data_IF_474157945779
#
_entry.id   IF_474157945779
#
_cell.length_a   1.000
_cell.length_b   1.000
_cell.length_c   1.000
_cell.angle_alpha   90.00
_cell.angle_beta   90.00
_cell.angle_gamma   90.00
#
_symmetry.space_group_name_H-M   'P 1'
#
loop_
_entity.id
_entity.type
_entity.pdbx_description
1 polymer ?
#
# COMPACT_ATOMS: atom_id res chain seq x y z
N UNK A 1 19.98 -0.59 0.28
CA UNK A 1 19.03 0.16 -0.75
C UNK A 1 18.87 -1.00 -1.12
N UNK A 2 19.22 -1.42 -2.60
CA UNK A 2 18.60 -2.11 -3.40
C UNK A 2 18.08 -3.72 -2.54
N UNK A 3 18.80 -3.70 -1.73
CA UNK A 3 18.34 -4.88 -0.96
C UNK A 3 16.74 -4.67 0.18
N UNK A 4 16.79 -3.76 0.37
CA UNK A 4 15.62 -3.30 0.72
C UNK A 4 14.25 -2.88 0.14
N UNK A 5 14.84 -2.74 -1.64
CA UNK A 5 13.66 -2.97 -2.67
C UNK A 5 13.51 -4.11 -2.74
N UNK A 6 14.32 -4.80 -3.15
CA UNK A 6 14.29 -6.75 -3.14
C UNK A 6 13.01 -7.09 -2.64
N UNK A 7 13.51 -6.31 -0.68
CA UNK A 7 12.59 -7.40 0.12
C UNK A 7 11.33 -6.57 -0.66
N UNK A 8 10.84 -5.21 -0.30
CA UNK A 8 9.72 -4.78 -0.24
C UNK A 8 8.87 -5.70 -1.51
N UNK A 9 9.35 -5.49 -2.79
CA UNK A 9 9.12 -6.63 -4.10
C UNK A 9 8.07 -7.64 -3.87
N UNK A 10 9.48 -8.46 -3.18
CA UNK A 10 8.91 -10.02 -2.29
C UNK A 10 7.68 -10.15 -1.56
N UNK A 11 7.93 -8.63 -0.59
CA UNK A 11 6.38 -9.00 0.13
C UNK A 11 5.15 -8.57 -1.06
N UNK A 12 5.43 -7.59 -1.65
CA UNK A 12 4.16 -7.23 -2.81
C UNK A 12 3.82 -8.30 -3.44
N UNK A 13 4.60 -9.19 -4.36
CA UNK A 13 4.87 -10.88 -4.43
C UNK A 13 4.42 -11.44 -3.92
N UNK A 14 4.06 -11.84 -2.37
CA UNK A 14 3.99 -12.98 -2.00
C UNK A 14 2.29 -13.00 -1.59
N UNK A 15 1.69 -11.32 -1.71
CA UNK A 15 0.12 -10.89 -1.33
C UNK A 15 -0.85 -11.77 -2.29
N UNK A 16 0.24 -12.22 -3.65
CA UNK A 16 -0.81 -11.85 -4.74
C UNK A 16 -1.48 -13.43 -4.56
N UNK A 17 -0.62 -14.50 -3.62
CA UNK A 17 -1.06 -16.14 -3.05
C UNK A 17 -1.70 -15.92 -2.15
N UNK A 18 -1.32 -15.07 -1.31
CA UNK A 18 -1.91 -15.85 0.27
C UNK A 18 -3.65 -15.24 0.34
N UNK A 19 -4.11 -16.33 0.93
CA UNK A 19 -5.49 -16.43 0.96
C UNK A 19 -6.02 -16.15 2.04
N UNK A 20 -5.25 -16.68 3.47
CA UNK A 20 -5.66 -15.33 4.33
C UNK A 20 -5.41 -14.17 4.70
N UNK A 21 -6.86 -13.83 5.01
CA UNK A 21 -6.46 -12.17 4.90
C UNK A 21 -5.90 -11.54 6.40
N UNK A 22 -5.84 -12.02 7.47
CA UNK A 22 -5.19 -12.11 8.80
C UNK A 22 -3.46 -12.09 8.66
N UNK A 23 -3.36 -12.86 7.06
CA UNK A 23 -1.51 -12.96 7.12
C UNK A 23 -1.17 -12.20 5.78
N UNK A 24 -2.15 -11.84 5.34
CA UNK A 24 -1.93 -10.49 4.33
C UNK A 24 -1.83 -9.30 5.27
N UNK A 25 -2.58 -8.64 5.89
CA UNK A 25 -2.84 -7.92 7.19
C UNK A 25 -1.59 -7.75 7.67
N UNK A 26 -1.21 -8.85 7.99
CA UNK A 26 0.38 -8.80 8.88
C UNK A 26 1.49 -8.32 7.87
N UNK A 27 1.86 -8.88 6.73
CA UNK A 27 2.63 -8.84 5.51
C UNK A 27 2.52 -7.72 5.34
N UNK A 28 1.17 -6.69 5.21
CA UNK A 28 0.88 -5.11 4.58
C UNK A 28 1.89 -4.35 6.07
N UNK A 29 1.69 -4.57 6.76
CA UNK A 29 2.16 -3.88 8.18
C UNK A 29 3.83 -4.14 8.49
N UNK A 30 4.51 -5.32 7.43
CA UNK A 30 5.92 -5.16 7.58
C UNK A 30 6.70 -4.81 6.65
N UNK A 31 5.62 -3.83 5.44
CA UNK A 31 5.44 -3.43 3.93
C UNK A 31 5.78 -2.04 4.48
N UNK A 32 4.82 -1.54 5.62
CA UNK A 32 5.16 -0.19 6.46
C UNK A 32 6.02 0.04 7.16
N UNK A 33 6.49 -1.38 8.03
CA UNK A 33 7.35 -1.19 9.20
C UNK A 33 8.89 -0.81 8.50
N UNK A 34 9.12 -2.11 7.01
CA UNK A 34 10.37 -1.93 6.51
C UNK A 34 10.72 -0.56 5.39
N UNK A 35 9.38 -0.30 5.03
CA UNK A 35 9.61 1.13 4.67
C UNK A 35 9.60 2.54 5.28
N UNK A 36 9.25 2.73 7.09
CA UNK A 36 9.76 3.48 7.60
C UNK A 36 11.00 3.68 7.97
N UNK A 37 11.47 2.19 8.47
CA UNK A 37 12.61 1.84 8.48
C UNK A 37 14.23 1.93 7.58
N UNK A 38 13.68 2.32 6.30
CA UNK A 38 14.31 3.24 5.02
C UNK A 38 14.28 4.46 4.83
N UNK A 39 12.99 4.81 5.68
CA UNK A 39 13.19 6.37 5.42
C UNK A 39 14.05 7.11 6.53
N UNK A 40 14.27 6.16 7.99
CA UNK A 40 14.95 6.30 8.96
C UNK A 40 16.80 6.28 8.50
N UNK A 41 16.76 5.31 7.76
CA UNK A 41 18.11 5.29 7.08
C UNK A 41 18.54 6.53 6.14
N UNK A 42 17.68 6.39 5.13
CA UNK A 42 17.41 7.71 4.01
C UNK A 42 17.91 8.97 4.97
N UNK A 43 17.34 9.38 5.97
CA UNK A 43 17.44 10.59 6.59
C UNK A 43 18.67 10.76 6.65
N UNK A 44 19.32 9.74 7.93
CA UNK A 44 20.64 9.47 8.22
C UNK A 44 22.02 9.97 6.80
N UNK A 45 21.51 9.12 6.16
CA UNK A 45 22.60 9.41 4.78
C UNK A 45 22.28 10.59 3.72
N UNK A 46 21.39 11.02 3.78
CA UNK A 46 21.21 12.76 3.45
C UNK A 46 21.91 13.69 4.39
N UNK A 47 22.14 13.49 5.70
CA UNK A 47 22.56 14.40 6.84
C UNK A 47 24.54 14.31 6.60
N UNK A 48 24.34 12.95 6.78
CA UNK A 48 25.94 12.74 6.31
C UNK A 48 26.59 13.43 5.29
N UNK A 49 25.35 13.04 3.91
CA UNK A 49 25.99 13.94 2.48
C UNK A 49 25.97 15.34 2.56
N UNK A 50 24.81 16.00 3.27
CA UNK A 50 25.05 17.45 3.24
C UNK A 50 26.48 17.82 4.49
N UNK A 51 26.27 17.46 5.08
CA UNK A 51 27.52 17.52 6.24
C UNK A 51 29.13 17.28 4.93
N UNK A 52 29.25 16.25 4.05
CA UNK A 52 30.14 16.30 3.39
C UNK A 52 30.45 17.34 2.37
N UNK A 53 29.30 17.87 1.93
CA UNK A 53 29.12 18.72 1.15
C UNK A 53 29.65 19.93 1.91
N UNK A 54 29.38 20.66 3.03
CA UNK A 54 29.71 21.45 3.93
C UNK A 54 31.48 21.65 3.88
N UNK A 55 31.38 20.34 4.30
CA UNK A 55 33.37 20.04 4.50
C UNK A 55 34.01 20.78 3.19
N UNK A 56 33.77 19.97 1.98
CA UNK A 56 34.10 20.35 1.16
C UNK A 56 34.32 21.56 0.62
N UNK A 57 33.04 22.69 1.05
CA UNK A 57 32.94 23.95 0.63
C UNK A 57 34.50 24.32 1.29
N UNK A 58 34.15 24.17 2.63
CA UNK A 58 34.89 24.98 3.54
C UNK A 58 36.63 24.21 3.16
N UNK A 59 36.84 23.44 2.36
CA UNK A 59 38.42 23.14 1.99
C UNK A 59 38.50 23.79 0.21
N UNK A 60 37.16 24.43 -0.33
CA UNK A 60 37.69 25.14 -0.99
C UNK A 60 38.89 26.47 -1.15
N UNK A 61 39.36 27.00 0.36
CA UNK A 61 40.24 27.83 0.04
C UNK A 61 41.46 27.02 0.21
N UNK A 62 41.88 26.20 0.28
CA UNK A 62 43.38 25.26 0.41
C UNK A 62 43.83 24.74 -0.64
N UNK A 63 43.03 25.22 -1.78
CA UNK A 63 43.37 24.53 -3.15
C UNK A 63 42.97 25.26 -4.63
N UNK A 64 43.47 26.28 -4.82
CA UNK A 64 44.01 26.73 -6.01
C UNK A 64 44.10 25.68 -7.48
N UNK A 65 44.37 25.28 -6.96
CA UNK A 65 45.35 24.04 -7.50
C UNK A 65 44.66 22.52 -7.98
N UNK A 66 43.85 22.43 -7.06
CA UNK A 66 42.54 21.16 -6.98
C UNK A 66 41.22 21.54 -7.23
N UNK A 67 40.82 22.10 -7.72
CA UNK A 67 39.75 22.87 -7.91
C UNK A 67 38.54 22.05 -9.12
N UNK A 68 39.12 21.16 -10.11
CA UNK A 68 38.77 20.41 -10.73
C UNK A 68 38.17 19.26 -9.94
N UNK A 69 39.07 18.87 -8.65
CA UNK A 69 38.89 17.42 -8.69
C UNK A 69 37.30 18.44 -7.17
N UNK A 70 37.62 19.04 -6.62
CA UNK A 70 36.69 19.43 -5.72
C UNK A 70 34.98 19.76 -6.19
N UNK A 71 35.17 20.02 -7.84
CA UNK A 71 33.80 20.38 -8.05
C UNK A 71 33.56 19.18 -8.88
N UNK A 72 34.13 17.91 -9.02
CA UNK A 72 34.09 16.45 -9.51
C UNK A 72 33.27 16.40 -8.04
N UNK A 73 34.04 16.10 -6.94
CA UNK A 73 33.45 15.49 -5.32
C UNK A 73 32.13 16.23 -5.76
N UNK A 74 32.20 17.26 -5.45
CA UNK A 74 31.04 17.73 -5.40
C UNK A 74 29.25 17.25 -6.40
N UNK A 75 29.69 17.32 -7.44
CA UNK A 75 29.30 16.95 -8.10
C UNK A 75 28.55 15.25 -7.88
N UNK A 76 29.10 14.48 -7.63
CA UNK A 76 29.31 12.95 -7.18
C UNK A 76 28.22 13.55 -5.86
N UNK A 77 28.19 13.69 -5.07
CA UNK A 77 27.69 14.07 -3.62
C UNK A 77 25.95 14.56 -3.69
N UNK A 78 26.12 15.87 -5.04
CA UNK A 78 24.23 16.27 -5.45
C UNK A 78 24.27 14.89 -6.44
N UNK A 79 24.50 14.09 -7.24
CA UNK A 79 23.98 13.23 -7.23
C UNK A 79 23.17 12.19 -6.37
N UNK A 80 24.62 11.61 -5.28
CA UNK A 80 24.21 10.79 -4.47
C UNK A 80 22.81 11.34 -3.24
N UNK A 81 22.90 12.50 -3.50
CA UNK A 81 21.82 13.28 -2.59
C UNK A 81 19.87 12.94 -3.73
N UNK A 82 20.08 13.42 -4.83
CA UNK A 82 19.26 12.94 -5.66
C UNK A 82 18.49 11.25 -5.84
N UNK A 83 20.13 10.75 -5.52
CA UNK A 83 19.31 9.10 -5.18
C UNK A 83 18.49 8.93 -3.84
N UNK A 84 19.37 9.20 -2.74
CA UNK A 84 18.34 9.33 -1.36
C UNK A 84 16.98 9.70 -1.64
N UNK A 85 16.92 11.39 -2.19
CA UNK A 85 15.21 11.45 -2.52
C UNK A 85 14.95 10.90 -3.16
N UNK A 86 15.41 10.34 -3.98
CA UNK A 86 14.07 9.11 -4.60
C UNK A 86 13.83 7.83 -3.78
N UNK A 87 14.68 7.44 -2.80
CA UNK A 87 14.59 6.30 -2.48
C UNK A 87 13.30 6.72 -1.22
N UNK A 88 13.77 7.84 -0.82
CA UNK A 88 12.98 8.67 -0.18
C UNK A 88 11.25 8.76 0.09
N UNK A 89 11.18 9.19 -1.33
CA UNK A 89 10.32 8.81 -2.42
C UNK A 89 9.06 7.71 -2.37
N UNK A 90 10.00 6.86 -2.81
CA UNK A 90 9.85 5.61 -2.90
C UNK A 90 9.09 4.73 -0.93
N UNK A 91 9.92 4.99 -0.46
CA UNK A 91 9.72 5.07 1.45
C UNK A 91 8.72 5.36 1.57
N UNK A 92 7.94 6.71 1.64
CA UNK A 92 6.96 7.21 1.70
C UNK A 92 5.69 6.64 0.74
N UNK A 93 5.66 6.73 -0.45
CA UNK A 93 4.60 5.70 -1.32
C UNK A 93 4.19 4.38 -0.89
N UNK A 94 5.17 3.58 -0.29
CA UNK A 94 5.13 2.02 -0.16
C UNK A 94 4.30 2.15 1.44
N UNK A 95 5.00 3.14 2.41
CA UNK A 95 4.31 3.63 3.84
C UNK A 95 2.56 3.67 3.08
N UNK A 96 2.86 4.86 2.30
CA UNK A 96 0.99 4.86 2.21
C UNK A 96 0.10 3.44 1.20
N UNK A 97 1.16 3.08 0.33
CA UNK A 97 0.05 1.38 0.18
C UNK A 97 0.37 0.20 0.44
N UNK A 98 0.99 0.71 1.78
CA UNK A 98 0.83 -1.16 2.98
C UNK A 98 0.23 -0.82 4.09
N UNK A 99 -0.34 0.92 4.27
CA UNK A 99 -1.07 1.52 4.86
C UNK A 99 -2.42 1.24 4.68
N UNK A 100 -2.39 1.52 3.60
CA UNK A 100 -3.91 1.29 2.67
C UNK A 100 -4.46 -0.19 2.40
N UNK A 101 -3.16 -1.19 2.29
CA UNK A 101 -3.78 -2.69 2.36
C UNK A 101 -3.87 -3.25 3.86
N UNK A 102 -3.31 -2.46 4.93
CA UNK A 102 -3.86 -2.94 5.87
C UNK A 102 -5.39 -2.81 5.90
N UNK A 103 -6.02 -2.02 5.84
CA UNK A 103 -7.09 -1.52 6.11
C UNK A 103 -7.91 -2.37 5.25
N UNK A 104 -7.67 -2.59 4.05
CA UNK A 104 -8.30 -3.14 3.04
C UNK A 104 -8.29 -4.68 3.44
N UNK A 105 -7.13 -5.13 4.09
CA UNK A 105 -7.98 -6.56 4.67
C UNK A 105 -8.49 -6.49 5.59
N UNK A 106 -8.23 -5.80 6.44
CA UNK A 106 -9.68 -5.49 7.65
C UNK A 106 -10.30 -5.61 7.01
N UNK A 107 -11.02 -4.95 6.20
CA UNK A 107 -12.80 -5.28 5.72
C UNK A 107 -12.56 -6.72 5.18
N UNK A 108 -11.59 -7.65 4.69
CA UNK A 108 -11.73 -8.75 4.34
C UNK A 108 -11.96 -9.73 5.27
N UNK A 109 -11.06 -9.53 6.39
CA UNK A 109 -11.43 -10.18 7.74
C UNK A 109 -12.62 -10.11 8.23
N UNK A 110 -13.20 -8.93 8.03
CA UNK A 110 -14.96 -8.59 8.83
C UNK A 110 -15.73 -9.22 7.59
N UNK A 111 -15.73 -9.63 6.89
CA UNK A 111 -16.21 -10.21 5.90
C UNK A 111 -16.21 -11.58 5.72
N UNK A 112 -15.07 -12.22 6.06
CA UNK A 112 -15.10 -13.84 6.49
C UNK A 112 -15.69 -13.97 7.87
N UNK A 113 -15.55 -12.94 8.46
CA UNK A 113 -16.07 -13.08 9.90
C UNK A 113 -17.88 -13.12 9.68
N UNK A 114 -18.21 -12.30 9.43
CA UNK A 114 -19.61 -12.29 8.54
C UNK A 114 -20.25 -13.51 8.03
N UNK A 115 -19.38 -13.77 7.04
CA UNK A 115 -19.73 -15.13 6.56
C UNK A 115 -19.71 -16.40 7.34
N UNK A 116 -18.60 -16.21 8.29
CA UNK A 116 -18.24 -17.68 9.62
C UNK A 116 -19.89 -17.70 9.97
N UNK A 117 -20.33 -15.76 10.37
CA UNK A 117 -21.33 -16.14 11.62
C UNK A 117 -22.33 -16.19 11.07
N UNK A 118 -22.52 -15.99 9.88
CA UNK A 118 -24.06 -16.38 9.09
C UNK A 118 -24.45 -17.74 9.22
N UNK A 119 -22.95 -18.43 8.45
CA UNK A 119 -22.56 -20.13 8.97
C UNK A 119 -23.34 -21.15 9.71
N UNK A 120 -23.05 -20.27 10.92
CA UNK A 120 -23.26 -20.69 11.98
C UNK A 120 -25.27 -20.15 12.65
N UNK A 121 -25.61 -19.57 11.82
CA UNK A 121 -26.81 -19.12 11.95
C UNK A 121 -26.54 -18.10 13.44
N UNK A 122 -25.44 -17.12 13.39
CA UNK A 122 -25.05 -16.00 14.71
C UNK A 122 -25.96 -14.79 14.04
N UNK A 123 -27.25 -14.54 13.87
CA UNK A 123 -27.88 -13.59 14.02
C UNK A 123 -26.64 -12.07 14.06
N UNK A 124 -26.72 -12.28 15.63
CA UNK A 124 -25.92 -11.25 16.71
C UNK A 124 -24.61 -10.64 15.71
N UNK A 125 -23.66 -11.64 15.86
CA UNK A 125 -22.40 -12.20 15.36
C UNK A 125 -22.53 -11.38 13.39
N UNK A 126 -23.22 -11.92 13.03
CA UNK A 126 -23.43 -11.14 11.28
C UNK A 126 -23.58 -10.26 11.64
N UNK A 127 -24.26 -9.27 12.30
CA UNK A 127 -25.00 -8.23 12.60
C UNK A 127 -23.75 -6.89 12.96
N UNK A 128 -23.33 -7.71 13.68
CA UNK A 128 -21.93 -6.59 14.17
C UNK A 128 -21.15 -6.59 13.30
N UNK A 129 -20.08 -7.86 12.39
CA UNK A 129 -19.57 -8.22 11.62
C UNK A 129 -19.82 -7.32 9.87
N UNK A 130 -20.96 -7.61 9.88
CA UNK A 130 -21.44 -6.85 8.88
C UNK A 130 -21.08 -4.70 8.66
N UNK A 131 -21.71 -4.54 10.13
CA UNK A 131 -21.48 -3.06 10.40
C UNK A 131 -19.71 -2.60 10.42
N UNK A 132 -19.36 -3.86 10.74
CA UNK A 132 -17.50 -3.53 11.22
C UNK A 132 -17.14 -3.63 9.56
N UNK A 133 -17.50 -4.64 8.28
CA UNK A 133 -17.58 -4.47 7.54
C UNK A 133 -17.57 -3.56 6.39
N UNK A 134 -18.46 -2.70 7.07
CA UNK A 134 -18.87 -1.37 6.08
C UNK A 134 -18.35 -0.21 6.43
N UNK A 135 -17.38 0.04 7.71
CA UNK A 135 -16.86 1.06 8.53
C UNK A 135 -15.61 0.76 8.06
N UNK A 136 -15.10 -0.59 8.06
CA UNK A 136 -13.53 -0.75 7.34
C UNK A 136 -13.31 -0.41 5.39
N UNK A 137 -14.54 -1.12 5.27
CA UNK A 137 -14.38 -0.98 3.75
C UNK A 137 -14.82 0.80 3.19
N UNK A 138 -15.65 1.79 4.10
CA UNK A 138 -15.48 3.12 3.79
C UNK A 138 -14.00 3.47 4.36
N UNK A 139 -12.91 2.89 5.41
CA UNK A 139 -11.91 3.50 5.73
C UNK A 139 -10.45 3.21 4.89
N UNK A 140 -10.74 2.45 4.43
CA UNK A 140 -9.90 1.63 3.03
C UNK A 140 -10.27 2.52 1.58
N UNK A 141 -11.24 2.53 1.51
CA UNK A 141 -11.86 3.99 0.23
C UNK A 141 -10.80 4.82 0.52
N UNK A 142 -11.63 5.45 2.15
CA UNK A 142 -10.72 7.14 2.00
C UNK A 142 -9.39 6.94 1.85
N UNK A 143 -8.95 6.13 1.40
CA UNK A 143 -7.15 5.88 1.31
C UNK A 143 -6.52 5.03 0.24
N UNK A 144 -7.66 4.94 -1.00
CA UNK A 144 -7.71 4.22 -1.77
C UNK A 144 -7.32 4.92 -3.14
N UNK A 145 -6.53 5.78 -2.74
CA UNK A 145 -5.67 6.63 -3.60
C UNK A 145 -3.86 6.86 -3.23
N UNK A 146 -3.79 5.51 -2.59
CA UNK A 146 -2.46 5.03 -2.21
C UNK A 146 -1.53 5.59 -3.82
N UNK A 147 0.11 5.59 -3.69
CA UNK A 147 0.71 5.61 -4.88
C UNK A 147 0.70 4.66 -5.68
N UNK A 148 0.85 4.05 -6.60
CA UNK A 148 0.88 2.88 -7.55
C UNK A 148 -0.17 1.48 -7.13
N UNK A 149 -1.37 2.04 -6.13
CA UNK A 149 -2.26 1.10 -6.58
C UNK A 149 -3.24 1.28 -7.66
N UNK A 150 -3.27 0.19 -8.17
CA UNK A 150 -4.29 -0.11 -9.23
C UNK A 150 -5.81 -0.18 -9.01
N UNK A 151 -6.79 0.75 -9.86
CA UNK A 151 -7.80 0.97 -9.84
C UNK A 151 -8.92 0.11 -9.42
N UNK A 152 -8.69 -1.26 -9.46
CA UNK A 152 -9.35 -2.44 -9.23
C UNK A 152 -9.69 -2.45 -7.50
N UNK A 153 -8.65 -2.06 -7.09
CA UNK A 153 -8.59 -2.18 -5.86
C UNK A 153 -9.68 -1.02 -4.90
N UNK A 154 -10.19 -0.20 -5.93
CA UNK A 154 -10.97 0.90 -5.47
C UNK A 154 -12.18 0.92 -5.95
N UNK A 155 -12.44 0.51 -7.39
CA UNK A 155 -13.90 -0.51 -7.85
C UNK A 155 -14.20 -1.64 -6.97
N UNK A 156 -13.53 -2.66 -6.51
CA UNK A 156 -13.67 -3.39 -5.40
C UNK A 156 -14.32 -3.26 -4.13
N UNK A 157 -14.00 -2.04 -3.58
CA UNK A 157 -14.39 -1.34 -2.41
C UNK A 157 -15.44 -0.77 -2.40
N UNK A 158 -15.81 -0.19 -3.52
CA UNK A 158 -17.68 -0.12 -4.21
C UNK A 158 -17.82 -0.51 -3.95
N UNK A 159 -17.74 -1.39 -4.46
CA UNK A 159 -18.38 -2.70 -4.70
C UNK A 159 -18.82 -3.69 -3.21
N UNK A 160 -17.98 -3.57 -2.23
CA UNK A 160 -17.93 -4.04 -1.12
C UNK A 160 -19.27 -2.99 -0.09
N UNK A 161 -19.13 -1.92 -0.34
CA UNK A 161 -19.71 -1.26 0.30
C UNK A 161 -21.58 -1.14 -0.51
N UNK A 162 -21.51 -1.60 -1.21
CA UNK A 162 -22.64 -1.52 -1.82
C UNK A 162 -23.28 -2.86 -1.43
N UNK A 163 -22.65 -4.51 -1.64
CA UNK A 163 -22.85 -5.38 -0.44
C UNK A 163 -23.24 -5.31 0.22
N UNK A 164 -22.47 -4.76 1.88
CA UNK A 164 -22.39 -4.83 2.85
C UNK A 164 -24.04 -3.72 3.09
N UNK A 165 -24.22 -2.82 2.01
CA UNK A 165 -25.27 -2.15 2.98
C UNK A 165 -26.62 -2.98 2.38
N UNK A 166 -26.77 -3.88 1.44
CA UNK A 166 -27.64 -5.20 0.90
C UNK A 166 -27.53 -5.90 1.79
N UNK A 167 -26.72 -6.32 2.71
CA UNK A 167 -26.46 -7.16 3.63
C UNK A 167 -27.77 -6.94 4.94
N UNK A 168 -26.79 -5.62 5.05
CA UNK A 168 -27.52 -5.25 6.11
C UNK A 168 -29.67 -4.94 5.58
N UNK A 169 -29.61 -4.28 4.53
CA UNK A 169 -31.50 -4.94 4.41
C UNK A 169 -31.65 -5.87 4.35
N UNK A 170 -31.17 -6.97 4.06
CA UNK A 170 -31.22 -8.47 3.98
C UNK A 170 -31.84 -8.94 5.95
N UNK A 171 -30.32 -8.31 6.55
CA UNK A 171 -30.42 -8.18 7.76
C UNK A 171 -32.17 -7.62 8.60
N UNK A 172 -32.02 -6.81 8.57
CA UNK A 172 -33.32 -5.50 8.62
C UNK A 172 -34.93 -6.57 7.95
N UNK A 173 -34.63 -7.15 6.98
CA UNK A 173 -35.66 -7.91 6.52
C UNK A 173 -36.06 -9.64 7.36
N UNK A 174 -34.85 -10.01 7.93
CA UNK A 174 -34.68 -11.17 8.78
C UNK A 174 -35.35 -9.87 10.39
N UNK A 175 -35.10 -9.56 10.41
CA UNK A 175 -35.54 -9.16 11.70
C UNK A 175 -37.13 -8.34 12.04
N UNK A 176 -37.52 -7.46 11.20
CA UNK A 176 -38.80 -7.21 10.90
C UNK A 176 -39.95 -8.50 10.10
N UNK A 177 -39.32 -9.65 9.94
CA UNK A 177 -40.30 -10.74 9.31
C UNK A 177 -40.92 -10.20 7.90
N UNK A 178 -40.10 -9.11 7.43
CA UNK A 178 -40.94 -8.48 6.34
C UNK A 178 -40.13 -9.95 4.64
N UNK A 179 -41.38 -10.46 4.73
CA UNK A 179 -41.06 -11.50 3.21
C UNK A 179 -40.49 -11.15 1.98
N UNK A 180 -41.25 -10.55 1.79
CA UNK A 180 -40.92 -9.24 0.22
C UNK A 180 -40.12 -8.36 0.68
N UNK A 181 -39.71 -7.73 1.26
CA UNK A 181 -38.09 -7.13 1.40
C UNK A 181 -37.10 -8.20 1.65
N UNK A 182 -36.99 -9.36 2.62
CA UNK A 182 -35.98 -10.31 2.25
C UNK A 182 -35.58 -11.16 0.89
N UNK A 183 -36.78 -11.24 -0.12
CA UNK A 183 -36.74 -11.59 -1.42
C UNK A 183 -36.48 -10.98 -2.08
N UNK A 184 -36.59 -9.17 -1.89
CA UNK A 184 -36.01 -8.00 -2.37
C UNK A 184 -34.14 -8.03 -2.41
N UNK A 185 -34.12 -7.91 -1.31
CA UNK A 185 -32.69 -7.85 -0.36
C UNK A 185 -31.76 -9.24 -1.14
N UNK A 186 -32.25 -10.39 -0.70
CA UNK A 186 -31.22 -11.52 -1.41
C UNK A 186 -31.02 -10.96 -2.97
N UNK A 187 -31.67 -10.80 -3.45
CA UNK A 187 -31.55 -10.91 -5.29
C UNK A 187 -30.58 -9.43 -5.40
N UNK A 188 -30.21 -8.66 -4.41
CA UNK A 188 -29.74 -7.28 -4.57
C UNK A 188 -28.43 -7.97 -3.80
N UNK A 189 -27.93 -8.76 -2.96
CA UNK A 189 -26.91 -9.42 -2.24
C UNK A 189 -26.12 -10.38 -3.70
N UNK A 190 -26.82 -11.24 -4.29
CA UNK A 190 -26.76 -12.00 -5.13
C UNK A 190 -26.18 -11.19 -5.98
N UNK A 191 -26.41 -10.10 -6.89
CA UNK A 191 -26.09 -9.28 -8.12
C UNK A 191 -24.46 -8.34 -7.15
N UNK A 192 -24.56 -8.42 -6.28
CA UNK A 192 -22.97 -7.49 -5.52
C UNK A 192 -22.10 -8.67 -5.80
N UNK A 193 -22.84 -9.94 -5.22
CA UNK A 193 -21.70 -11.15 -5.08
C UNK A 193 -21.06 -10.98 -6.38
N UNK A 194 -22.14 -10.95 -7.46
CA UNK A 194 -21.95 -11.20 -9.33
C UNK A 194 -20.85 -9.69 -9.67
N UNK A 195 -21.25 -9.12 -8.97
CA UNK A 195 -20.23 -7.35 -9.08
C UNK A 195 -18.68 -7.43 -8.76
N UNK A 196 -18.58 -8.35 -7.30
CA UNK A 196 -17.34 -8.38 -7.04
C UNK A 196 -17.00 -9.29 -7.40
N UNK A 197 -17.26 -10.48 -8.12
CA UNK A 197 -16.76 -11.51 -8.62
C UNK A 197 -15.90 -11.00 -10.06
N UNK A 198 -16.95 -10.07 -10.58
CA UNK A 198 -16.27 -9.38 -12.05
C UNK A 198 -15.24 -8.71 -11.82
N UNK A 199 -14.60 -7.85 -10.69
CA UNK A 199 -13.66 -7.41 -10.64
C UNK A 199 -12.38 -7.91 -11.29
N UNK A 200 -11.56 -7.72 -11.88
CA UNK A 200 -10.45 -8.75 -12.02
C UNK A 200 -9.08 -7.61 -12.00
N UNK A 201 -8.82 -8.71 -10.98
CA UNK A 201 -7.26 -8.80 -10.34
C UNK A 201 -5.98 -8.80 -11.08
N UNK A 202 -6.43 -9.35 -12.32
CA UNK A 202 -5.49 -10.02 -13.19
C UNK A 202 -4.36 -8.62 -13.45
N UNK A 203 -2.93 -8.74 -13.43
CA UNK A 203 -1.77 -8.02 -13.52
C UNK A 203 -2.03 -6.71 -12.38
N UNK A 204 -2.71 -7.04 -11.45
CA UNK A 204 -2.76 -5.62 -10.67
C UNK A 204 -1.14 -6.03 -9.46
N UNK A 205 -0.84 -6.94 -9.34
CA UNK A 205 0.45 -7.26 -8.95
C UNK A 205 2.13 -6.40 -9.98
N UNK A 206 1.44 -6.82 -11.42
CA UNK A 206 2.79 -6.12 -12.27
C UNK A 206 2.48 -5.18 -12.68
N UNK A 207 1.00 -4.35 -11.87
CA UNK A 207 1.30 -2.81 -12.24
C UNK A 207 1.64 -2.32 -11.37
N UNK A 208 1.30 -2.87 -9.90
CA UNK A 208 2.11 -2.11 -8.67
C UNK A 208 3.68 -2.91 -8.56
N UNK A 209 4.21 -3.77 -9.30
CA UNK A 209 5.75 -3.65 -9.55
C UNK A 209 6.06 -2.74 -10.41
N UNK A 210 5.84 -2.44 -11.29
CA UNK A 210 6.05 -1.86 -12.93
C UNK A 210 6.28 -0.25 -12.02
N UNK A 211 5.11 0.45 -11.03
CA UNK A 211 4.95 1.48 -10.56
C UNK A 211 6.45 1.38 -9.71
N UNK A 212 7.22 0.83 -8.67
CA UNK A 212 7.95 0.59 -7.61
C UNK A 212 9.45 0.53 -8.54
N UNK A 213 9.37 -0.13 -9.51
CA UNK A 213 10.47 -0.37 -10.52
C UNK A 213 11.37 1.00 -10.84
N UNK A 214 10.29 1.68 -10.91
CA UNK A 214 10.44 3.25 -11.74
C UNK A 214 11.50 4.03 -10.77
N UNK A 215 11.53 3.75 -9.13
CA UNK A 215 11.99 4.34 -7.80
C UNK A 215 13.64 3.78 -8.21
N UNK A 216 13.28 2.18 -7.93
CA UNK A 216 14.98 1.61 -8.07
C UNK A 216 15.64 2.01 -9.40
N UNK A 217 14.92 2.04 -10.42
CA UNK A 217 16.07 2.96 -11.87
C UNK A 217 16.14 3.76 -11.88
N UNK A 218 15.69 4.68 -11.37
CA UNK A 218 15.83 6.15 -11.01
C UNK A 218 17.31 6.02 -9.60
N UNK A 219 17.50 5.77 -8.63
CA UNK A 219 17.98 5.47 -7.74
C UNK A 219 19.25 5.06 -8.09
N UNK A 220 19.34 3.76 -9.13
CA UNK A 220 20.29 3.28 -9.59
C UNK A 220 21.03 3.96 -10.24
N UNK A 221 20.25 4.91 -11.28
CA UNK A 221 20.95 5.89 -12.16
C UNK A 221 21.39 7.19 -11.70
N UNK A 222 21.07 7.65 -11.14
CA UNK A 222 21.66 8.41 -9.94
C UNK A 222 22.81 7.86 -9.09
N UNK A 223 22.96 6.69 -8.55
CA UNK A 223 23.96 6.00 -8.20
C UNK A 223 25.19 5.84 -8.97
N UNK A 224 24.94 5.29 -10.24
CA UNK A 224 26.07 5.01 -10.88
C UNK A 224 26.37 6.57 -11.74
N UNK A 225 25.93 7.70 -11.45
CA UNK A 225 26.10 9.13 -12.08
C UNK A 225 27.05 9.69 -10.71
N UNK A 226 26.89 9.29 -9.88
CA UNK A 226 28.21 9.46 -8.28
C UNK A 226 28.98 8.79 -8.27
N UNK A 227 29.17 7.43 -8.85
CA UNK A 227 30.25 6.81 -8.99
C UNK A 227 31.48 7.33 -9.80
N UNK A 228 30.64 7.69 -11.13
CA UNK A 228 31.38 8.20 -12.50
C UNK A 228 32.95 9.31 -11.57
#
# INVERSE_FOLDING_TARGET
MNTTFALLDEQVASLETMTDNKLAKSTSGKIVAESQTMSTTIAGDDDALVTARSRLHDQQWLTRISTGRLTAEAGRIDRAREAVATARSAARDYVQFGGFLQVYYQALIDWDTMVADANINDFVGTTGADSALQADAAAALGVSNAPGLPKEFHDYLIALQVYAADVARLLNAISTRDQAALDTANKLVLADVATLNAVDFTATTAKIRSYYQRYRDDFNAQMDKAAA
#
